data_IF_556004473675
#
_entry.id   IF_556004473675
#
_cell.length_a   1.000
_cell.length_b   1.000
_cell.length_c   1.000
_cell.angle_alpha   90.00
_cell.angle_beta   90.00
_cell.angle_gamma   90.00
#
_symmetry.space_group_name_H-M   'P 1'
#
loop_
_entity.id
_entity.type
_entity.pdbx_description
1 polymer ?
#
# COMPACT_ATOMS: atom_id res chain seq x y z
N UNK A 1 14.17 -15.45 -18.95
CA UNK A 1 13.76 -14.47 -19.57
C UNK A 1 13.42 -13.65 -17.88
N UNK A 2 13.99 -12.62 -17.69
CA UNK A 2 14.08 -12.05 -16.58
C UNK A 2 12.19 -11.60 -16.63
N UNK A 3 11.73 -12.15 -15.73
CA UNK A 3 9.98 -11.79 -15.32
C UNK A 3 9.94 -10.35 -14.98
N UNK A 4 9.43 -9.77 -15.82
CA UNK A 4 9.44 -8.28 -15.34
C UNK A 4 8.87 -8.22 -13.85
N UNK A 5 9.46 -7.53 -12.61
CA UNK A 5 8.60 -7.61 -11.41
C UNK A 5 7.40 -7.28 -11.92
N UNK A 6 6.18 -7.44 -11.45
CA UNK A 6 4.88 -7.13 -11.41
C UNK A 6 4.55 -5.90 -10.10
N UNK A 7 4.92 -5.01 -10.24
CA UNK A 7 4.82 -3.80 -9.85
C UNK A 7 3.64 -3.50 -9.37
N UNK A 8 3.53 -3.34 -8.02
CA UNK A 8 2.08 -2.63 -7.62
C UNK A 8 2.13 -1.60 -7.31
N UNK A 9 1.32 -0.47 -8.07
CA UNK A 9 1.07 0.96 -7.65
C UNK A 9 0.40 1.04 -7.32
N UNK A 10 0.33 1.87 -6.11
CA UNK A 10 -0.77 2.22 -5.11
C UNK A 10 -1.06 3.78 -5.40
N UNK A 11 -2.31 4.01 -5.38
CA UNK A 11 -2.22 5.51 -5.58
C UNK A 11 -3.24 6.50 -4.62
N UNK A 12 -2.63 7.01 -3.57
CA UNK A 12 -3.28 7.62 -2.37
C UNK A 12 -3.83 9.17 -2.65
N UNK A 13 -5.03 9.16 -2.41
CA UNK A 13 -6.16 10.93 -2.97
C UNK A 13 -6.47 11.14 -1.30
N UNK A 14 -6.07 12.47 -0.78
CA UNK A 14 -6.49 13.07 0.18
C UNK A 14 -7.67 14.25 0.02
N UNK A 15 -8.56 14.30 0.38
CA UNK A 15 -9.82 15.43 -0.23
C UNK A 15 -9.89 16.62 0.78
N UNK A 16 -8.21 16.66 0.99
CA UNK A 16 -8.13 18.50 1.60
C UNK A 16 -6.61 18.37 1.03
N UNK A 17 -6.25 19.65 0.93
CA UNK A 17 -4.77 20.28 0.45
C UNK A 17 -3.83 19.70 1.53
N UNK A 18 -3.28 18.39 1.16
CA UNK A 18 -2.58 17.59 2.20
C UNK A 18 -0.86 17.91 1.06
N UNK A 19 -1.16 18.73 0.57
CA UNK A 19 0.34 19.01 -0.51
C UNK A 19 1.59 19.38 0.45
N UNK A 20 2.76 18.46 0.28
CA UNK A 20 3.75 18.45 1.23
C UNK A 20 3.55 17.96 2.15
N UNK A 21 2.39 16.89 2.35
CA UNK A 21 2.79 16.23 3.66
C UNK A 21 3.63 14.76 3.25
N UNK A 22 4.04 14.61 4.88
CA UNK A 22 4.90 13.11 4.66
C UNK A 22 3.61 12.14 4.49
N UNK A 23 3.64 11.10 3.60
CA UNK A 23 3.10 9.78 4.31
C UNK A 23 4.33 8.85 4.58
N UNK A 24 3.81 8.01 5.37
CA UNK A 24 4.59 6.71 6.39
C UNK A 24 4.12 5.98 6.58
N UNK A 25 4.72 4.97 6.22
CA UNK A 25 3.85 3.84 6.61
C UNK A 25 4.61 2.10 6.07
N UNK A 26 3.80 1.14 5.99
CA UNK A 26 4.74 -0.14 5.85
C UNK A 26 3.63 -0.97 4.91
N UNK A 27 4.26 -1.34 3.87
CA UNK A 27 3.45 -2.63 2.95
C UNK A 27 3.32 -4.12 3.61
N UNK A 28 2.29 -4.23 3.25
CA UNK A 28 2.20 -5.60 3.65
C UNK A 28 1.61 -6.74 2.90
N UNK A 29 2.17 -8.33 2.97
CA UNK A 29 1.44 -9.12 2.08
C UNK A 29 0.39 -9.58 2.88
N UNK A 30 -0.67 -10.30 1.91
CA UNK A 30 -1.73 -10.69 3.25
C UNK A 30 -2.51 -11.65 1.72
N UNK A 31 -2.76 -13.08 2.73
CA UNK A 31 -3.61 -14.28 1.30
C UNK A 31 -4.97 -13.22 1.66
N UNK A 32 -5.85 -13.44 0.32
CA UNK A 32 -6.90 -12.75 -0.08
C UNK A 32 -7.75 -13.96 0.06
N UNK A 33 -8.16 -14.29 1.41
CA UNK A 33 -9.18 -15.48 1.58
C UNK A 33 -10.77 -15.82 0.82
N UNK A 34 -11.24 -14.23 0.52
CA UNK A 34 -12.29 -13.91 0.04
C UNK A 34 -12.43 -13.14 -1.26
N UNK A 35 -11.49 -14.10 -2.08
CA UNK A 35 -11.05 -13.32 -3.39
C UNK A 35 -12.64 -12.96 -4.08
N UNK A 36 -13.70 -13.73 -4.14
CA UNK A 36 -14.81 -13.59 -4.73
C UNK A 36 -16.05 -13.13 -3.68
N UNK A 37 -16.04 -12.14 -4.49
CA UNK A 37 -17.93 -11.09 -3.44
C UNK A 37 -18.87 -12.07 -4.13
N UNK A 38 -18.97 -12.73 -5.04
CA UNK A 38 -20.23 -13.47 -5.48
C UNK A 38 -20.61 -15.00 -4.38
N UNK A 39 -19.41 -15.18 -4.01
CA UNK A 39 -19.31 -16.67 -3.29
C UNK A 39 -19.47 -15.89 -1.73
N UNK A 40 -20.07 -15.71 -0.94
CA UNK A 40 -19.87 -15.63 0.60
C UNK A 40 -19.64 -17.15 1.46
N UNK A 41 -18.37 -16.46 2.23
CA UNK A 41 -18.52 -17.59 2.97
C UNK A 41 -17.54 -18.79 2.31
N UNK A 42 -17.06 -18.36 0.83
CA UNK A 42 -16.24 -19.60 0.59
C UNK A 42 -15.10 -18.90 0.70
N UNK A 43 -13.65 -20.10 0.75
CA UNK A 43 -12.38 -19.67 1.27
C UNK A 43 -11.39 -19.70 -0.11
N UNK A 44 -10.35 -19.13 -0.58
CA UNK A 44 -9.52 -19.44 -1.67
C UNK A 44 -8.49 -19.35 -1.32
N UNK A 45 -7.21 -20.13 -2.01
CA UNK A 45 -5.89 -20.25 -1.47
C UNK A 45 -5.57 -21.50 -0.90
N UNK A 46 -4.34 -21.78 -0.81
CA UNK A 46 -3.59 -22.86 0.25
C UNK A 46 -3.64 -22.36 1.35
N UNK A 47 -4.07 -23.49 2.67
CA UNK A 47 -4.00 -23.44 3.81
C UNK A 47 -2.77 -23.55 4.89
N UNK A 48 -2.01 -24.40 3.85
CA UNK A 48 -0.23 -24.78 4.32
C UNK A 48 0.35 -24.39 3.43
N UNK A 49 0.05 -23.50 2.99
CA UNK A 49 0.97 -22.60 2.19
C UNK A 49 1.44 -21.26 2.97
N UNK A 50 3.39 -21.33 3.50
CA UNK A 50 3.74 -20.44 4.42
C UNK A 50 4.29 -19.11 3.40
N UNK A 51 4.88 -18.01 5.02
CA UNK A 51 4.98 -16.91 4.29
C UNK A 51 4.22 -16.08 3.55
N UNK A 52 3.09 -16.52 3.20
CA UNK A 52 1.50 -15.65 2.53
C UNK A 52 1.73 -14.05 3.56
N UNK A 53 2.16 -14.47 4.63
CA UNK A 53 1.58 -13.19 5.83
C UNK A 53 3.05 -12.96 6.24
N UNK A 54 3.15 -11.66 5.48
CA UNK A 54 4.88 -10.72 5.52
C UNK A 54 4.72 -9.66 5.28
N UNK A 55 5.67 -8.61 6.31
CA UNK A 55 6.03 -7.22 5.64
C UNK A 55 6.81 -7.08 4.37
N UNK A 56 6.48 -6.38 3.37
CA UNK A 56 7.22 -5.92 2.49
C UNK A 56 8.21 -4.54 2.43
N UNK A 57 8.11 -3.46 2.06
CA UNK A 57 8.74 -2.32 1.92
C UNK A 57 8.28 -1.34 3.39
N UNK A 58 9.13 -1.00 3.84
CA UNK A 58 8.70 0.55 4.28
C UNK A 58 8.73 2.23 3.26
N UNK A 59 7.31 2.40 3.47
CA UNK A 59 7.06 3.61 2.64
C UNK A 59 6.96 4.71 3.32
N UNK A 60 8.00 5.85 2.75
CA UNK A 60 8.03 7.09 3.13
C UNK A 60 8.05 7.74 1.84
N UNK A 61 7.48 8.72 1.40
CA UNK A 61 6.99 9.69 0.29
C UNK A 61 6.33 11.13 0.69
N UNK A 62 6.35 12.47 -0.11
CA UNK A 62 5.99 13.74 -0.30
C UNK A 62 4.22 13.28 -0.91
N UNK A 63 3.84 14.02 -0.45
CA UNK A 63 2.35 14.04 -1.38
C UNK A 63 2.97 15.09 -2.24
N UNK A 64 2.61 14.88 -3.85
CA UNK A 64 2.34 16.25 -4.73
C UNK A 64 1.65 17.27 -4.03
N UNK A 65 1.66 18.33 -5.07
CA UNK A 65 0.68 19.77 -4.98
C UNK A 65 -0.51 19.25 -5.21
N UNK A 66 -1.22 18.33 -5.57
CA UNK A 66 -2.60 17.70 -5.53
C UNK A 66 -2.85 16.43 -4.33
N UNK A 67 -1.85 16.69 -3.35
CA UNK A 67 -2.16 15.62 -2.35
C UNK A 67 -1.86 13.80 -3.03
N UNK A 68 -0.91 13.56 -3.72
CA UNK A 68 -1.28 12.30 -4.73
C UNK A 68 0.33 12.13 -4.48
N UNK A 69 0.08 10.73 -4.32
CA UNK A 69 1.12 10.05 -4.05
C UNK A 69 1.64 8.69 -5.00
N UNK A 70 2.48 7.88 -5.34
CA UNK A 70 2.66 7.09 -5.77
C UNK A 70 3.43 5.95 -4.89
N UNK A 71 3.31 4.47 -4.32
CA UNK A 71 3.83 3.55 -4.26
C UNK A 71 3.85 2.22 -4.60
N UNK A 72 5.23 2.05 -5.33
CA UNK A 72 5.38 1.11 -6.01
C UNK A 72 6.41 -0.16 -5.02
N UNK A 73 6.35 -1.15 -5.22
CA UNK A 73 7.18 -2.13 -5.05
C UNK A 73 6.84 -3.25 -5.77
N UNK A 74 8.14 -4.09 -6.09
CA UNK A 74 8.77 -5.10 -6.74
C UNK A 74 7.60 -6.59 -6.03
N UNK A 75 7.16 -7.23 -6.83
CA UNK A 75 6.43 -8.35 -6.68
C UNK A 75 7.40 -9.45 -6.12
N UNK A 76 7.32 -10.09 -5.05
CA UNK A 76 7.99 -11.42 -4.77
C UNK A 76 7.43 -12.46 -4.04
N UNK A 77 6.63 -12.53 -4.95
CA UNK A 77 5.34 -13.76 -4.56
C UNK A 77 4.65 -14.54 -6.02
N UNK A 78 5.34 -13.84 -7.45
CA UNK A 78 4.75 -14.57 -8.79
C UNK A 78 4.52 -16.12 -8.21
N UNK A 79 5.52 -16.97 -7.78
CA UNK A 79 5.36 -18.05 -7.36
C UNK A 79 4.18 -19.02 -6.41
N UNK A 80 3.40 -17.48 -5.80
CA UNK A 80 2.02 -18.16 -5.36
C UNK A 80 1.17 -18.71 -5.70
N UNK A 81 0.79 -19.80 -5.04
CA UNK A 81 -0.44 -20.49 -5.50
C UNK A 81 -1.65 -20.14 -4.82
N UNK A 82 -1.99 -19.04 -3.90
CA UNK A 82 -2.99 -18.78 -3.59
C UNK A 82 -3.42 -17.02 -3.85
N UNK A 83 -4.40 -17.06 -3.51
CA UNK A 83 -4.83 -15.40 -4.15
C UNK A 83 -3.88 -14.50 -2.73
N UNK A 84 -3.54 -13.39 -3.42
CA UNK A 84 -2.76 -12.81 -2.40
C UNK A 84 -3.42 -11.13 -2.53
N UNK A 85 -3.04 -10.09 -1.67
CA UNK A 85 -3.61 -9.01 -1.64
C UNK A 85 -2.21 -8.35 -1.01
N UNK A 86 -2.10 -6.63 -1.48
CA UNK A 86 -1.00 -5.68 -0.54
C UNK A 86 -1.52 -4.93 -0.12
N UNK A 87 -1.56 -4.78 1.30
CA UNK A 87 -1.92 -3.73 2.15
C UNK A 87 -1.10 -2.78 2.61
N UNK A 88 -1.47 -1.60 2.18
CA UNK A 88 -0.88 -0.45 2.16
C UNK A 88 -1.29 -0.05 3.94
N UNK A 89 -0.66 -0.44 5.13
CA UNK A 89 -0.68 1.11 6.27
C UNK A 89 -0.11 1.98 6.29
N UNK A 90 -0.37 3.09 6.49
CA UNK A 90 -0.04 4.23 6.10
C UNK A 90 -0.84 5.40 6.97
N UNK A 91 0.29 6.32 7.98
CA UNK A 91 -0.16 7.63 8.25
C UNK A 91 0.07 9.17 7.70
N UNK A 92 -0.47 9.80 7.52
CA UNK A 92 -0.45 11.29 6.96
C UNK A 92 0.37 11.88 7.79
N UNK A 93 1.41 12.32 7.58
CA UNK A 93 1.59 13.19 8.70
C UNK A 93 1.61 15.08 8.32
N UNK A 94 1.35 15.32 9.22
CA UNK A 94 0.81 16.80 8.62
C UNK A 94 2.15 17.60 8.75
N UNK A 95 2.56 18.74 8.06
CA UNK A 95 3.93 20.27 8.36
C UNK A 95 3.09 20.48 9.29
N UNK A 96 3.50 20.37 10.39
CA UNK A 96 3.28 21.69 11.70
C UNK A 96 3.78 22.56 11.37
N UNK A 97 2.57 23.64 11.16
CA UNK A 97 3.16 24.80 10.82
C UNK A 97 3.13 25.73 12.33
N UNK A 98 4.49 26.55 12.25
CA UNK A 98 5.09 27.03 13.49
C UNK A 98 4.48 28.33 13.41
N UNK A 99 3.74 28.19 14.87
CA UNK A 99 3.29 29.71 15.09
C UNK A 99 4.14 30.74 14.93
N UNK A 100 4.01 31.50 14.10
CA UNK A 100 4.14 32.47 13.65
C UNK A 100 5.00 33.31 12.00
N UNK A 101 3.92 32.55 10.62
CA UNK A 101 3.48 32.84 9.99
C UNK A 101 2.69 34.05 8.89
N UNK A 102 3.67 35.32 9.30
CA UNK A 102 2.55 36.24 8.50
C UNK A 102 1.50 36.38 7.18
N UNK A 103 2.05 35.69 6.43
CA UNK A 103 0.93 35.18 5.36
C UNK A 103 0.30 34.06 5.47
N UNK A 104 -0.84 34.08 6.25
CA UNK A 104 -2.40 33.79 6.12
C UNK A 104 -3.24 34.23 6.26
#
# INVERSE_FOLDING_TARGET
MPTSPLALAALISTGAPASGNQLQGKLFLRPLRDAVAALPGFQFGDIAEENLSRSLDEVQLTLDEKGHGEVTTSSQWQDSHSPLQVVLQASLLGIRRSPGDPYG
#
